data_IF_267936606438
#
_entry.id   IF_267936606438
#
_cell.length_a   1.000
_cell.length_b   1.000
_cell.length_c   1.000
_cell.angle_alpha   90.00
_cell.angle_beta   90.00
_cell.angle_gamma   90.00
#
_symmetry.space_group_name_H-M   'P 1'
#
loop_
_entity.id
_entity.type
_entity.pdbx_description
1 polymer ?
#
# COMPACT_ATOMS: atom_id res chain seq x y z
N UNK A 1 38.17 17.50 21.44
CA UNK A 1 39.11 17.51 20.13
C UNK A 1 38.60 16.58 19.22
N UNK A 2 38.59 16.82 17.90
CA UNK A 2 38.51 16.31 16.51
C UNK A 2 37.50 14.50 16.55
N UNK A 3 36.97 14.50 15.55
CA UNK A 3 36.44 15.23 14.68
C UNK A 3 35.43 14.29 13.84
N UNK A 4 34.09 15.05 12.79
CA UNK A 4 33.68 14.07 12.48
C UNK A 4 32.56 14.78 10.98
N UNK A 5 33.64 14.53 10.16
CA UNK A 5 32.87 14.74 9.03
C UNK A 5 32.03 15.60 8.24
N UNK A 6 32.39 16.77 8.03
CA UNK A 6 32.01 17.30 6.67
C UNK A 6 32.34 17.19 5.37
N UNK A 7 31.44 16.26 5.16
CA UNK A 7 31.43 15.70 3.66
C UNK A 7 30.11 16.00 2.97
N UNK A 8 29.06 17.07 3.09
CA UNK A 8 28.17 16.64 2.35
C UNK A 8 28.85 17.95 1.16
N UNK A 9 29.03 17.91 0.26
CA UNK A 9 28.81 18.79 -1.08
C UNK A 9 27.83 18.77 -1.54
N UNK A 10 26.76 19.43 -0.60
CA UNK A 10 25.43 20.09 -1.81
C UNK A 10 25.11 21.17 -1.47
N UNK A 11 24.45 22.13 -1.69
CA UNK A 11 24.14 24.02 -1.85
C UNK A 11 23.82 23.59 -0.21
N UNK A 12 24.79 24.06 0.36
CA UNK A 12 24.36 24.69 2.20
C UNK A 12 22.69 24.24 2.22
N UNK A 13 22.51 23.78 2.72
CA UNK A 13 20.87 23.90 3.00
C UNK A 13 20.43 25.35 3.46
N UNK A 14 19.98 26.00 2.78
CA UNK A 14 19.53 27.79 2.56
C UNK A 14 18.79 27.96 4.08
N UNK A 15 19.32 27.99 5.00
CA UNK A 15 18.47 28.75 6.37
C UNK A 15 17.73 29.84 5.84
N UNK A 16 16.62 29.26 6.63
CA UNK A 16 15.28 29.85 6.46
C UNK A 16 15.29 31.04 6.81
N UNK A 17 14.61 32.52 5.80
CA UNK A 17 15.10 33.79 5.90
C UNK A 17 13.94 33.96 7.30
N UNK A 18 14.80 34.63 8.73
CA UNK A 18 13.83 35.09 9.70
C UNK A 18 13.97 33.89 10.32
N UNK A 19 14.93 32.90 10.09
CA UNK A 19 15.16 31.24 11.10
C UNK A 19 15.94 31.94 12.58
N UNK A 20 15.52 31.54 13.76
CA UNK A 20 16.34 31.87 14.63
C UNK A 20 17.42 31.10 15.01
N UNK A 21 17.74 29.98 14.49
CA UNK A 21 18.31 28.94 14.80
C UNK A 21 18.53 27.68 13.59
N UNK A 22 20.33 27.43 13.58
CA UNK A 22 20.51 26.48 12.97
C UNK A 22 19.76 24.92 12.86
N UNK A 23 19.41 25.18 13.86
CA UNK A 23 18.04 23.55 13.79
C UNK A 23 17.15 23.69 13.16
N UNK A 24 16.49 25.25 12.79
CA UNK A 24 15.33 25.35 11.70
C UNK A 24 15.73 24.03 10.54
N UNK A 25 17.30 24.47 9.99
CA UNK A 25 17.26 23.16 9.09
C UNK A 25 17.02 22.05 8.81
N UNK A 26 16.42 21.49 10.32
CA UNK A 26 15.96 20.44 10.28
C UNK A 26 14.75 20.05 11.29
N UNK A 27 14.26 21.10 11.50
CA UNK A 27 12.74 21.29 11.29
C UNK A 27 11.94 20.68 9.91
N UNK A 28 10.67 20.36 10.12
CA UNK A 28 9.87 19.47 8.91
C UNK A 28 9.46 20.80 8.25
N UNK A 29 9.15 20.74 7.10
CA UNK A 29 8.75 21.14 6.13
C UNK A 29 6.84 22.35 6.42
N UNK A 30 6.98 23.15 6.70
CA UNK A 30 5.55 23.95 7.02
C UNK A 30 4.75 23.32 5.80
N UNK A 31 3.71 23.39 6.04
CA UNK A 31 2.49 22.86 5.13
C UNK A 31 2.47 23.81 3.64
N UNK A 32 3.10 25.35 3.92
CA UNK A 32 2.96 26.17 2.72
C UNK A 32 4.22 25.28 1.80
N UNK A 33 5.47 25.29 2.75
CA UNK A 33 6.39 24.57 1.94
C UNK A 33 6.47 23.12 1.06
N UNK A 34 5.70 22.51 1.97
CA UNK A 34 5.17 21.03 1.69
C UNK A 34 4.23 20.70 0.22
N UNK A 35 3.53 22.19 -0.04
CA UNK A 35 2.02 22.01 -0.88
C UNK A 35 3.25 23.13 -1.89
N UNK A 36 4.50 23.83 -1.75
CA UNK A 36 4.95 24.27 -2.92
C UNK A 36 6.03 23.31 -3.64
N UNK A 37 6.25 22.55 -3.05
CA UNK A 37 7.34 21.19 -3.26
C UNK A 37 6.78 20.43 -4.12
N UNK A 38 5.23 19.87 -3.61
CA UNK A 38 4.67 18.97 -4.25
C UNK A 38 4.10 19.27 -5.63
N UNK A 39 3.46 20.33 -5.78
CA UNK A 39 3.28 21.11 -7.02
C UNK A 39 4.35 21.83 -7.80
N UNK A 40 5.68 21.38 -7.49
CA UNK A 40 6.68 21.80 -8.84
C UNK A 40 6.51 21.32 -10.27
N UNK A 41 6.46 21.81 -10.75
CA UNK A 41 5.94 21.27 -12.15
C UNK A 41 7.13 20.78 -13.11
N UNK A 42 8.43 21.00 -12.52
CA UNK A 42 9.49 20.68 -13.30
C UNK A 42 10.18 19.63 -12.81
N UNK A 43 10.49 19.47 -11.46
CA UNK A 43 11.32 18.36 -10.38
C UNK A 43 10.28 17.48 -9.98
N UNK A 44 10.65 16.33 -10.42
CA UNK A 44 10.05 15.55 -9.45
C UNK A 44 10.01 15.12 -8.42
N UNK A 45 11.74 15.13 -7.78
CA UNK A 45 11.74 14.76 -6.88
C UNK A 45 11.32 16.01 -5.94
N UNK A 46 11.49 16.98 -6.12
CA UNK A 46 10.71 17.73 -4.95
C UNK A 46 9.05 17.45 -4.71
N UNK A 47 8.11 17.30 -6.14
CA UNK A 47 6.75 16.66 -6.03
C UNK A 47 7.13 15.62 -5.32
N UNK A 48 7.77 14.58 -5.50
CA UNK A 48 7.73 13.08 -4.30
C UNK A 48 7.78 13.62 -3.01
N UNK A 49 9.23 14.63 -2.65
CA UNK A 49 9.23 14.90 -1.55
C UNK A 49 8.04 16.02 -0.80
N UNK A 50 7.37 16.54 -1.35
CA UNK A 50 6.54 17.58 -1.33
C UNK A 50 5.11 16.32 -0.95
N UNK A 51 4.93 15.38 -1.75
CA UNK A 51 3.88 14.67 -1.26
C UNK A 51 4.13 13.27 0.08
N UNK A 52 5.39 13.08 -0.02
CA UNK A 52 5.75 12.89 1.23
C UNK A 52 5.53 13.11 2.70
N UNK A 53 6.00 14.51 2.49
CA UNK A 53 5.72 15.35 3.75
C UNK A 53 4.33 15.20 3.88
N UNK A 54 3.34 15.54 2.80
CA UNK A 54 2.18 15.49 3.05
C UNK A 54 1.58 14.41 3.50
N UNK A 55 1.79 13.11 2.90
CA UNK A 55 0.98 12.20 3.09
C UNK A 55 1.45 11.35 4.50
N UNK A 56 2.68 12.26 4.81
CA UNK A 56 3.59 11.33 6.34
C UNK A 56 2.88 12.44 7.61
N UNK A 57 1.60 13.40 7.28
CA UNK A 57 1.24 14.41 8.25
C UNK A 57 -0.01 13.97 8.56
N UNK A 58 -0.35 14.85 9.96
CA UNK A 58 -2.01 14.69 10.68
C UNK A 58 -2.82 14.89 9.89
N UNK A 59 -2.38 16.16 8.79
CA UNK A 59 -3.21 16.59 8.12
C UNK A 59 -3.74 16.15 6.82
N UNK A 60 -2.53 15.08 6.05
CA UNK A 60 -2.29 14.65 4.91
C UNK A 60 -3.85 13.79 4.82
N UNK A 61 -5.23 13.84 5.32
CA UNK A 61 -6.55 13.58 5.01
C UNK A 61 -7.27 15.03 4.38
N UNK A 62 -6.97 16.09 4.82
CA UNK A 62 -7.83 17.22 4.67
C UNK A 62 -7.84 17.23 2.75
N UNK A 63 -9.41 17.36 2.65
CA UNK A 63 -9.89 17.70 1.08
C UNK A 63 -8.97 18.36 0.11
N UNK A 64 -8.25 18.97 0.40
CA UNK A 64 -7.24 19.59 -0.52
C UNK A 64 -6.40 18.98 -0.80
N UNK A 65 -5.37 18.08 -0.01
CA UNK A 65 -4.73 17.42 -0.02
C UNK A 65 -4.68 15.53 -1.15
N UNK A 66 -6.23 15.37 -0.24
CA UNK A 66 -7.12 14.52 -1.37
C UNK A 66 -7.02 14.66 -2.54
N UNK A 67 -7.63 15.69 -3.09
CA UNK A 67 -7.64 16.07 -4.48
C UNK A 67 -5.94 16.22 -5.10
N UNK A 68 -5.05 16.54 -4.61
CA UNK A 68 -3.84 16.72 -5.14
C UNK A 68 -3.06 14.99 -5.23
N UNK A 69 -3.10 13.98 -4.19
CA UNK A 69 -3.33 13.09 -4.32
C UNK A 69 -3.63 12.54 -5.54
N UNK A 70 -5.23 12.69 -5.61
CA UNK A 70 -6.12 12.08 -7.05
C UNK A 70 -5.19 12.71 -8.43
N UNK A 71 -4.67 14.39 -8.31
CA UNK A 71 -4.19 14.64 -9.77
C UNK A 71 -3.20 13.91 -10.12
N UNK A 72 -2.41 13.32 -8.79
CA UNK A 72 -0.73 12.70 -8.80
C UNK A 72 -0.76 11.13 -9.07
N UNK A 73 -2.20 10.80 -9.59
CA UNK A 73 -2.08 9.12 -10.21
C UNK A 73 -1.27 9.60 -11.07
N UNK A 74 -1.59 10.31 -11.89
CA UNK A 74 -1.48 10.65 -13.53
C UNK A 74 0.22 11.55 -13.53
N UNK A 75 1.08 11.65 -12.76
CA UNK A 75 2.42 12.28 -12.80
C UNK A 75 3.18 11.00 -13.58
N UNK A 76 4.23 12.23 -14.55
CA UNK A 76 5.18 11.32 -15.15
C UNK A 76 6.24 10.33 -14.23
N UNK A 77 6.26 11.13 -13.24
CA UNK A 77 7.17 10.18 -12.65
C UNK A 77 6.66 9.16 -11.44
N UNK A 78 6.95 8.04 -11.32
CA UNK A 78 6.65 6.85 -10.84
C UNK A 78 6.74 7.16 -9.23
N UNK A 79 8.21 7.55 -9.07
CA UNK A 79 7.88 7.78 -7.45
C UNK A 79 6.62 8.57 -6.85
N UNK A 80 6.40 9.59 -7.82
CA UNK A 80 5.52 10.77 -7.31
C UNK A 80 3.79 9.61 -7.70
N UNK A 81 3.51 9.05 -8.90
CA UNK A 81 2.30 7.94 -8.67
C UNK A 81 2.29 6.81 -7.60
N UNK A 82 3.46 6.68 -7.06
CA UNK A 82 3.75 5.30 -5.76
C UNK A 82 3.16 6.56 -4.76
N UNK A 83 3.46 7.43 -4.25
CA UNK A 83 3.43 8.22 -3.45
C UNK A 83 1.51 8.45 -2.92
N UNK A 84 1.37 8.90 -3.87
CA UNK A 84 0.15 8.97 -4.44
C UNK A 84 -0.84 8.14 -4.10
N UNK A 85 -0.60 6.93 -4.41
CA UNK A 85 -1.61 5.88 -4.22
C UNK A 85 -1.48 5.37 -3.00
N UNK A 86 -0.28 5.45 -2.57
CA UNK A 86 -0.15 5.21 -0.76
C UNK A 86 -0.85 6.20 -0.33
N UNK A 87 -0.71 7.62 -0.16
CA UNK A 87 -1.43 8.94 0.63
C UNK A 87 -2.84 8.17 0.18
N UNK A 88 -3.65 7.61 -0.95
CA UNK A 88 -4.72 7.69 -0.66
C UNK A 88 -5.64 6.65 -0.33
N UNK A 89 -4.48 5.63 -0.55
CA UNK A 89 -4.76 4.14 0.35
C UNK A 89 -4.86 4.50 2.06
N UNK A 90 -4.20 5.50 2.68
CA UNK A 90 -4.11 5.61 3.62
C UNK A 90 -5.41 7.04 4.23
N UNK A 91 -5.64 7.83 3.71
CA UNK A 91 -6.80 8.92 3.72
C UNK A 91 -7.78 8.62 2.80
N UNK A 92 -7.93 8.30 1.62
CA UNK A 92 -8.93 8.00 0.54
C UNK A 92 -9.95 7.47 0.72
N UNK A 93 -11.12 7.13 0.25
CA UNK A 93 -12.55 6.37 0.31
C UNK A 93 -12.21 5.31 -0.92
N UNK A 94 -13.72 4.21 -0.80
CA UNK A 94 -13.96 3.44 -1.97
C UNK A 94 -14.34 4.12 -3.04
N UNK A 95 -14.48 5.40 -3.44
CA UNK A 95 -14.36 6.67 -4.54
C UNK A 95 -13.02 6.53 -4.79
N UNK A 96 -12.37 6.30 -4.54
CA UNK A 96 -10.60 6.51 -5.34
C UNK A 96 -10.16 5.15 -5.32
N UNK A 97 -10.67 3.96 -5.09
CA UNK A 97 -10.28 2.70 -5.92
C UNK A 97 -10.29 2.45 -7.24
N UNK A 98 -11.55 2.89 -8.12
CA UNK A 98 -11.18 2.85 -9.39
C UNK A 98 -9.90 3.09 -9.99
N UNK A 99 -9.79 4.26 -9.54
CA UNK A 99 -8.42 5.46 -10.22
C UNK A 99 -7.38 4.36 -9.83
N UNK A 100 -6.56 3.74 -8.86
CA UNK A 100 -5.69 3.00 -8.04
C UNK A 100 -5.67 1.86 -8.49
N UNK A 101 -7.14 1.09 -8.95
CA UNK A 101 -6.94 -0.14 -9.67
C UNK A 101 -6.53 -0.42 -11.56
N UNK A 102 -6.65 0.96 -12.07
CA UNK A 102 -6.08 1.58 -12.94
C UNK A 102 -4.55 1.15 -13.11
N UNK A 103 -4.12 1.81 -12.46
CA UNK A 103 -2.82 1.88 -12.17
C UNK A 103 -2.24 0.38 -11.93
N UNK A 104 -2.95 -0.51 -11.02
CA UNK A 104 -2.27 -2.00 -10.74
C UNK A 104 -2.23 -2.72 -12.01
N UNK A 105 -2.88 -2.43 -12.70
CA UNK A 105 -2.80 -3.42 -14.21
C UNK A 105 -2.36 -2.74 -15.55
N UNK A 106 -2.32 -1.23 -15.42
CA UNK A 106 -1.72 -0.57 -15.98
C UNK A 106 -0.56 -0.05 -16.04
N UNK A 107 0.25 0.40 -15.34
CA UNK A 107 1.26 0.92 -14.93
C UNK A 107 2.53 0.24 -14.93
N UNK A 108 3.14 0.62 -16.22
CA UNK A 108 4.62 0.21 -16.05
C UNK A 108 5.61 -0.36 -15.17
N UNK A 109 5.37 0.59 -14.50
CA UNK A 109 6.29 0.34 -12.79
C UNK A 109 5.76 -0.42 -11.73
N UNK A 110 6.64 -1.59 -11.52
CA UNK A 110 6.14 -2.00 -10.35
C UNK A 110 6.15 -1.99 -9.12
N UNK A 111 6.71 -0.83 -8.93
CA UNK A 111 6.64 -0.18 -7.07
C UNK A 111 4.97 0.73 -7.44
N UNK A 112 4.44 0.81 -8.11
CA UNK A 112 3.18 1.62 -8.44
C UNK A 112 1.90 0.72 -8.28
N UNK A 113 2.66 -0.70 -9.09
CA UNK A 113 1.76 -1.72 -8.73
C UNK A 113 1.56 -1.87 -7.62
N UNK A 114 2.65 -2.44 -7.14
CA UNK A 114 2.75 -2.80 -5.20
C UNK A 114 1.98 -2.17 -4.58
N UNK A 115 2.40 -0.81 -4.75
CA UNK A 115 1.53 0.30 -3.96
C UNK A 115 0.40 0.27 -4.25
N UNK A 116 -0.08 0.25 -5.59
CA UNK A 116 -1.59 0.21 -6.21
C UNK A 116 -2.13 -1.14 -4.93
N UNK A 117 -1.83 -2.19 -5.15
CA UNK A 117 -2.66 -3.49 -4.92
C UNK A 117 -2.77 -2.94 -3.13
N UNK A 118 -1.20 -2.71 -2.38
CA UNK A 118 -1.41 -2.12 -1.10
C UNK A 118 -2.60 -0.90 -0.56
N UNK A 119 -2.82 0.03 -1.71
CA UNK A 119 -3.72 0.79 -1.47
C UNK A 119 -5.45 -0.03 -1.28
N UNK A 120 -5.64 -0.47 -2.59
CA UNK A 120 -6.60 -1.48 -2.70
C UNK A 120 -6.51 -2.16 -1.57
N UNK A 121 -5.83 -2.63 -0.51
CA UNK A 121 -6.88 -3.52 0.66
C UNK A 121 -7.17 -2.71 1.62
N UNK A 122 -7.02 -1.34 1.72
CA UNK A 122 -7.33 -0.26 2.83
C UNK A 122 -8.78 0.22 2.27
N UNK A 123 -9.28 0.25 0.65
CA UNK A 123 -10.36 0.34 0.26
C UNK A 123 -10.90 -0.66 -0.23
N UNK A 124 -12.09 -0.57 0.25
CA UNK A 124 -13.33 -1.72 0.17
C UNK A 124 -14.29 -0.73 -1.00
N UNK A 125 -14.11 -1.52 -2.09
CA UNK A 125 -14.90 -1.26 -3.27
C UNK A 125 -15.01 -2.74 -4.37
N UNK A 126 -16.29 -3.12 -4.92
CA UNK A 126 -16.20 -4.72 -5.12
C UNK A 126 -16.14 -4.13 -6.87
N UNK A 127 -15.96 -3.42 -7.37
CA UNK A 127 -15.97 -2.87 -8.73
C UNK A 127 -14.59 -2.84 -9.15
N UNK A 128 -13.30 -2.81 -8.09
CA UNK A 128 -12.02 -3.53 -8.61
C UNK A 128 -11.78 -4.70 -8.53
N UNK A 129 -12.31 -5.72 -8.17
CA UNK A 129 -12.30 -7.04 -7.70
C UNK A 129 -11.92 -7.97 -9.51
N UNK A 130 -12.54 -7.50 -10.69
CA UNK A 130 -11.71 -7.69 -11.75
C UNK A 130 -10.15 -7.48 -12.39
N UNK A 131 -9.98 -6.18 -11.66
CA UNK A 131 -8.33 -5.91 -11.76
C UNK A 131 -7.88 -5.91 -10.75
N UNK A 132 -7.72 -6.62 -9.95
CA UNK A 132 -7.51 -7.53 -8.60
C UNK A 132 -6.99 -8.91 -9.26
N UNK A 133 -8.68 -9.76 -9.62
CA UNK A 133 -8.08 -10.77 -10.41
C UNK A 133 -6.71 -11.02 -11.60
N UNK A 134 -6.52 -10.25 -12.70
CA UNK A 134 -6.11 -9.81 -13.48
C UNK A 134 -4.63 -9.00 -12.82
N UNK A 135 -4.70 -9.04 -11.56
CA UNK A 135 -3.02 -8.98 -11.04
C UNK A 135 -2.97 -9.77 -10.16
N UNK A 136 -4.12 -11.04 -10.14
CA UNK A 136 -3.27 -12.09 -9.55
C UNK A 136 -3.14 -13.21 -10.55
N UNK A 137 -3.33 -13.21 -11.59
CA UNK A 137 -3.07 -13.93 -12.69
C UNK A 137 -1.65 -13.71 -13.06
N UNK A 138 -0.98 -14.89 -13.18
CA UNK A 138 0.22 -15.17 -13.36
C UNK A 138 0.95 -14.69 -14.76
N UNK A 139 -0.52 -15.32 -15.64
CA UNK A 139 -0.24 -15.04 -16.95
C UNK A 139 -0.44 -13.53 -17.60
N UNK A 140 -0.96 -12.51 -16.11
CA UNK A 140 -0.83 -11.20 -17.16
C UNK A 140 -0.21 -10.40 -15.76
N UNK A 141 0.43 -10.93 -14.92
CA UNK A 141 1.38 -10.20 -13.75
C UNK A 141 2.59 -10.75 -13.65
N UNK A 142 3.50 -10.70 -14.44
CA UNK A 142 4.86 -11.29 -13.50
C UNK A 142 5.33 -10.66 -12.61
N UNK A 143 5.19 -10.12 -11.91
CA UNK A 143 6.09 -9.51 -10.62
C UNK A 143 5.16 -10.33 -9.54
N UNK A 144 5.65 -11.57 -8.81
CA UNK A 144 5.36 -12.06 -8.15
C UNK A 144 4.55 -11.32 -6.63
N UNK A 145 5.43 -9.89 -6.46
CA UNK A 145 5.16 -9.30 -5.02
C UNK A 145 3.79 -7.94 -5.78
N UNK A 146 3.42 -7.94 -7.00
CA UNK A 146 1.61 -7.83 -6.80
C UNK A 146 1.06 -8.59 -7.04
N UNK A 147 1.12 -9.94 -7.35
CA UNK A 147 0.42 -11.04 -6.86
C UNK A 147 0.13 -11.20 -5.45
N UNK A 148 1.15 -11.24 -4.90
CA UNK A 148 0.95 -11.23 -3.40
C UNK A 148 0.18 -10.24 -3.16
N UNK A 149 -0.13 -8.94 -2.98
CA UNK A 149 -0.06 -7.75 -2.70
C UNK A 149 -1.74 -7.91 -2.86
N UNK A 150 -2.11 -8.23 -4.40
CA UNK A 150 -3.28 -8.22 -5.29
C UNK A 150 -4.32 -9.52 -4.03
N UNK A 151 -3.55 -10.67 -4.14
CA UNK A 151 -4.12 -11.91 -2.94
C UNK A 151 -4.78 -11.23 -1.64
N UNK A 152 -3.50 -10.29 -1.27
CA UNK A 152 -4.08 -10.21 0.52
C UNK A 152 -5.48 -9.20 0.18
N UNK A 153 -5.21 -8.01 -0.64
CA UNK A 153 -6.44 -7.80 -1.27
C UNK A 153 -7.57 -8.11 -1.39
N UNK A 154 -7.66 -9.02 -2.09
CA UNK A 154 -9.13 -10.39 -2.53
C UNK A 154 -9.30 -11.16 -0.82
N UNK A 155 -8.73 -10.90 -0.06
CA UNK A 155 -9.32 -11.07 1.51
C UNK A 155 -10.14 -10.36 1.82
N UNK A 156 -10.50 -9.42 1.56
CA UNK A 156 -11.60 -8.38 2.20
C UNK A 156 -13.46 -9.05 1.05
N UNK A 157 -12.63 -9.44 0.24
CA UNK A 157 -14.34 -9.42 -0.54
C UNK A 157 -14.82 -11.02 -0.34
N UNK A 158 -16.20 -10.64 0.41
CA UNK A 158 -16.93 -12.10 0.40
C UNK A 158 -17.64 -12.84 -0.37
N UNK A 159 -17.20 -12.57 -1.55
CA UNK A 159 -17.81 -13.16 -2.80
C UNK A 159 -17.01 -14.70 -3.06
N UNK A 160 -18.31 -15.45 -3.96
CA UNK A 160 -18.04 -16.92 -4.02
C UNK A 160 -17.22 -16.89 -5.18
N UNK A 161 -17.06 -16.18 -5.93
CA UNK A 161 -16.21 -15.94 -6.93
C UNK A 161 -14.82 -15.76 -6.48
N UNK A 162 -14.19 -15.07 -5.43
CA UNK A 162 -13.24 -14.68 -4.95
C UNK A 162 -12.73 -15.84 -4.65
N UNK A 163 -13.62 -16.74 -3.98
CA UNK A 163 -12.82 -17.84 -3.35
C UNK A 163 -12.53 -18.65 -4.39
N UNK A 164 -13.65 -18.91 -5.45
CA UNK A 164 -12.68 -19.85 -6.70
C UNK A 164 -11.63 -19.61 -7.00
N UNK A 165 -11.16 -17.99 -7.69
CA UNK A 165 -10.56 -17.47 -8.08
C UNK A 165 -8.70 -17.68 -6.90
N UNK A 166 -8.72 -17.58 -5.68
CA UNK A 166 -7.93 -17.51 -5.07
C UNK A 166 -7.87 -19.60 -4.90
N UNK A 167 -8.47 -20.00 -4.47
CA UNK A 167 -7.94 -21.59 -5.04
C UNK A 167 -7.40 -21.79 -6.55
N UNK A 168 -7.88 -21.42 -7.00
CA UNK A 168 -7.21 -21.62 -8.61
C UNK A 168 -5.66 -20.78 -8.56
N UNK A 169 -5.91 -19.94 -7.57
CA UNK A 169 -4.03 -19.22 -7.46
C UNK A 169 -3.20 -19.92 -6.99
N UNK A 170 -3.52 -21.50 -6.74
CA UNK A 170 -2.69 -21.66 -5.55
C UNK A 170 -1.89 -22.41 -6.48
N UNK A 171 -1.69 -22.79 -7.49
CA UNK A 171 -1.38 -23.47 -8.48
C UNK A 171 -0.03 -22.37 -9.05
N UNK A 172 -0.01 -21.10 -8.41
CA UNK A 172 1.33 -20.25 -8.59
C UNK A 172 2.34 -20.83 -8.29
N UNK A 173 3.75 -21.01 -9.15
CA UNK A 173 5.09 -21.42 -8.78
C UNK A 173 5.63 -20.72 -7.62
N UNK A 174 5.05 -19.21 -7.32
CA UNK A 174 5.78 -18.70 -6.44
C UNK A 174 5.13 -18.74 -4.74
N UNK A 175 5.60 -19.81 -3.85
CA UNK A 175 5.39 -19.73 -2.25
C UNK A 175 5.35 -18.71 -1.55
N UNK A 176 5.57 -17.56 -1.96
CA UNK A 176 5.05 -16.19 -0.98
C UNK A 176 3.18 -16.05 -1.85
N UNK A 177 3.16 -16.18 -3.11
CA UNK A 177 1.51 -16.50 -3.12
C UNK A 177 0.55 -17.11 -2.76
N UNK A 178 1.57 -18.58 -3.08
CA UNK A 178 0.45 -19.59 -2.27
C UNK A 178 0.05 -19.58 -0.59
N UNK A 179 0.63 -19.06 0.06
CA UNK A 179 1.15 -18.44 1.59
C UNK A 179 0.35 -17.32 1.76
N UNK A 180 0.00 -16.54 0.81
CA UNK A 180 -0.79 -14.97 0.91
C UNK A 180 -2.29 -15.83 0.49
N UNK A 181 -2.54 -16.58 -0.46
CA UNK A 181 -3.46 -17.21 -1.23
C UNK A 181 -4.15 -17.64 0.05
N UNK A 182 -3.48 -18.87 0.94
CA UNK A 182 -4.22 -19.54 2.34
C UNK A 182 -4.65 -18.54 2.70
N UNK A 183 -3.81 -17.31 3.26
CA UNK A 183 -4.06 -16.69 4.00
C UNK A 183 -5.49 -16.22 4.02
N UNK A 184 -5.89 -15.58 3.07
CA UNK A 184 -6.83 -15.40 2.40
C UNK A 184 -8.06 -15.94 2.11
N UNK A 185 -7.83 -17.20 1.68
CA UNK A 185 -8.76 -18.45 1.89
C UNK A 185 -9.08 -18.50 3.24
N UNK A 186 -8.08 -18.23 4.47
CA UNK A 186 -8.37 -18.52 5.97
C UNK A 186 -9.51 -17.44 6.42
N UNK A 187 -9.26 -16.22 5.96
CA UNK A 187 -9.58 -15.09 6.26
C UNK A 187 -11.65 -14.88 5.91
N UNK A 188 -11.43 -15.67 4.52
CA UNK A 188 -13.18 -16.03 3.76
C UNK A 188 -13.83 -16.83 4.13
N UNK A 189 -13.18 -18.22 4.68
CA UNK A 189 -14.24 -19.43 4.76
C UNK A 189 -13.59 -19.94 6.02
N UNK A 190 -12.59 -19.56 6.65
CA UNK A 190 -12.40 -20.22 8.10
C UNK A 190 -11.92 -21.46 8.00
N UNK A 191 -11.81 -22.07 7.09
CA UNK A 191 -10.82 -23.12 6.74
C UNK A 191 -9.42 -23.07 6.42
N UNK A 192 -9.17 -24.49 6.56
CA UNK A 192 -7.28 -24.18 6.62
C UNK A 192 -6.94 -25.88 6.22
N UNK A 193 -6.47 -26.08 4.70
CA UNK A 193 -6.14 -27.09 4.20
C UNK A 193 -4.47 -26.70 3.65
N UNK A 194 -4.28 -25.83 4.05
CA UNK A 194 -2.49 -25.12 3.73
C UNK A 194 -2.60 -24.50 2.19
N UNK A 195 -1.79 -25.15 1.51
CA UNK A 195 -1.39 -24.78 0.05
C UNK A 195 -1.78 -25.93 -1.11
N UNK A 196 -2.87 -26.91 -0.47
CA UNK A 196 -3.02 -27.85 -1.11
C UNK A 196 -4.07 -27.35 -1.97
N UNK A 197 -3.85 -26.71 -3.27
CA UNK A 197 -5.00 -27.07 -4.35
C UNK A 197 -5.99 -27.55 -4.02
N UNK A 198 -5.89 -29.26 -4.21
CA UNK A 198 -6.69 -30.11 -4.57
C UNK A 198 -7.54 -30.23 -3.61
N UNK A 199 -7.18 -30.28 -2.22
CA UNK A 199 -8.26 -30.16 -0.89
C UNK A 199 -8.70 -29.25 -0.74
N UNK A 200 -8.60 -28.18 -0.57
CA UNK A 200 -9.30 -26.31 -1.39
C UNK A 200 -10.35 -26.89 -2.17
N UNK A 201 -9.99 -27.47 -3.64
CA UNK A 201 -11.37 -27.79 -4.72
C UNK A 201 -12.18 -28.72 -3.97
N UNK A 202 -11.90 -29.95 -3.25
CA UNK A 202 -12.17 -30.74 -2.93
C UNK A 202 -13.18 -30.49 -1.87
N UNK A 203 -12.91 -29.56 -0.67
CA UNK A 203 -13.90 -29.30 0.19
C UNK A 203 -14.88 -27.97 -0.64
N UNK A 204 -14.59 -26.97 -1.08
CA UNK A 204 -14.98 -26.35 -2.07
C UNK A 204 -16.44 -26.87 -2.62
N UNK A 205 -16.28 -27.61 -3.35
CA UNK A 205 -17.32 -28.50 -4.06
C UNK A 205 -17.95 -29.28 -3.38
N UNK A 206 -17.68 -29.35 -1.82
CA UNK A 206 -18.91 -30.52 -1.07
C UNK A 206 -19.18 -29.51 0.00
N UNK A 207 -18.65 -27.95 0.06
CA UNK A 207 -19.41 -27.17 0.83
C UNK A 207 -20.46 -26.14 0.31
N UNK A 208 -21.72 -26.20 0.09
CA UNK A 208 -22.68 -25.40 -0.17
C UNK A 208 -23.13 -24.04 0.52
N UNK A 209 -22.06 -23.45 1.78
CA UNK A 209 -22.17 -22.15 2.55
C UNK A 209 -20.24 -22.00 2.44
N UNK A 210 -19.54 -21.68 1.74
CA UNK A 210 -18.42 -21.58 2.00
C UNK A 210 -17.87 -20.42 2.96
N UNK A 211 -18.72 -19.67 3.07
CA UNK A 211 -18.27 -18.02 3.34
C UNK A 211 -18.87 -17.70 4.83
N UNK A 212 -19.81 -18.59 5.43
CA UNK A 212 -20.43 -19.00 6.64
C UNK A 212 -19.49 -18.86 7.68
N UNK A 213 -18.18 -19.00 7.62
CA UNK A 213 -17.60 -18.67 9.14
C UNK A 213 -16.34 -17.74 8.82
N UNK A 214 -16.55 -17.12 7.64
CA UNK A 214 -15.72 -15.65 7.19
C UNK A 214 -15.63 -14.68 8.32
N UNK A 215 -13.81 -14.39 8.45
CA UNK A 215 -13.76 -13.53 9.67
C UNK A 215 -13.72 -12.59 9.09
N UNK A 216 -13.30 -11.13 9.97
CA UNK A 216 -13.27 -9.62 9.78
C UNK A 216 -12.16 -9.53 9.19
N UNK A 217 -11.96 -9.01 7.60
CA UNK A 217 -10.72 -8.25 7.35
C UNK A 217 -10.21 -7.49 7.38
N UNK A 218 -8.66 -7.78 8.14
CA UNK A 218 -7.34 -6.52 8.64
C UNK A 218 -6.38 -6.46 7.59
N UNK A 219 -6.19 -5.28 6.66
CA UNK A 219 -5.08 -5.11 6.15
C UNK A 219 -4.15 -5.40 6.97
N UNK A 220 -2.78 -6.01 6.23
CA UNK A 220 -1.50 -6.53 7.31
C UNK A 220 -0.72 -5.11 7.47
N UNK A 221 -0.16 -5.25 8.58
CA UNK A 221 1.00 -4.28 8.60
C UNK A 221 1.93 -4.13 7.68
N UNK A 222 2.75 -2.78 6.75
CA UNK A 222 3.56 -2.85 6.32
C UNK A 222 4.80 -1.86 6.96
N UNK A 223 5.68 -2.75 7.40
CA UNK A 223 7.00 -2.70 8.18
C UNK A 223 7.92 -2.60 7.10
N UNK A 224 8.78 -1.28 7.54
CA UNK A 224 10.13 -1.35 6.72
C UNK A 224 11.03 -2.04 7.86
N UNK A 225 11.74 -2.43 6.87
CA UNK A 225 13.08 -3.69 7.33
C UNK A 225 13.86 -2.72 8.25
N UNK A 226 14.06 -3.05 9.96
CA UNK A 226 15.10 -2.36 10.61
C UNK A 226 16.46 -1.86 10.18
N UNK A 227 17.10 -0.70 10.12
CA UNK A 227 18.26 -0.39 9.99
C UNK A 227 19.54 -1.00 10.96
N UNK A 228 20.39 -1.00 10.31
CA UNK A 228 21.36 -1.53 11.87
C UNK A 228 21.38 -0.88 13.27
N UNK A 229 21.03 -0.06 13.47
CA UNK A 229 21.55 0.85 14.82
C UNK A 229 19.67 0.54 15.32
N UNK A 230 19.09 0.00 14.39
CA UNK A 230 17.51 0.01 15.52
C UNK A 230 17.61 -1.57 16.00
N UNK A 231 18.60 -2.63 15.93
CA UNK A 231 18.65 -3.18 16.33
C UNK A 231 19.47 -3.69 17.69
N UNK A 232 19.80 -2.15 18.33
CA UNK A 232 20.55 -2.08 19.04
C UNK A 232 19.27 -2.14 20.38
N UNK A 233 19.59 -2.64 21.57
CA UNK A 233 18.44 -2.50 22.64
C UNK A 233 18.33 -1.12 23.24
N UNK A 234 16.94 -0.66 23.16
CA UNK A 234 16.47 0.34 23.79
C UNK A 234 16.16 1.16 22.45
N UNK A 235 16.84 0.91 21.21
CA UNK A 235 16.38 2.06 20.05
C UNK A 235 14.75 1.56 20.30
N UNK A 236 13.87 2.06 19.94
CA UNK A 236 12.17 2.31 19.93
C UNK A 236 12.25 1.93 18.57
N UNK A 237 10.70 0.52 18.65
CA UNK A 237 11.24 0.12 16.89
C UNK A 237 10.51 1.42 15.68
N UNK A 238 10.61 1.38 14.77
CA UNK A 238 10.45 2.64 13.92
C UNK A 238 8.60 2.28 13.75
N UNK A 239 8.33 2.97 14.03
CA UNK A 239 6.81 3.27 13.90
C UNK A 239 6.39 2.60 13.05
N UNK A 240 5.65 1.67 13.13
CA UNK A 240 4.65 0.41 11.62
C UNK A 240 3.58 0.80 11.61
N UNK A 241 3.19 1.05 10.62
CA UNK A 241 1.96 1.14 10.22
C UNK A 241 1.08 -0.11 11.18
N UNK A 242 -0.35 0.71 11.81
CA UNK A 242 -1.33 -0.23 12.35
C UNK A 242 -1.87 -0.82 11.46
N UNK A 243 -2.32 -2.45 11.90
CA UNK A 243 -3.50 -2.44 10.88
C UNK A 243 -4.81 -2.32 11.23
N UNK A 244 -5.72 -1.85 9.86
CA UNK A 244 -6.63 -1.51 10.50
C UNK A 244 -8.45 -2.71 9.40
N UNK A 245 -9.50 -1.75 9.61
CA UNK A 245 -10.46 -2.26 8.60
C UNK A 245 -10.07 -1.24 7.41
N UNK A 246 -10.54 -1.78 6.09
CA UNK A 246 -10.70 -1.24 4.99
C UNK A 246 -11.81 -0.28 5.30
N UNK A 247 -11.40 0.90 4.78
CA UNK A 247 -12.93 1.77 4.34
C UNK A 247 -13.46 0.93 3.62
N UNK A 248 -14.58 1.90 3.67
CA UNK A 248 -16.06 0.96 2.79
C UNK A 248 -16.84 -0.33 3.61
N UNK A 249 -15.62 -0.84 4.32
CA UNK A 249 -16.39 -2.16 5.25
C UNK A 249 -17.54 -1.58 6.46
N UNK A 250 -18.48 -1.95 6.12
CA UNK A 250 -19.39 -1.52 7.42
C UNK A 250 -18.54 -2.58 8.45
N UNK A 251 -18.76 -2.41 9.55
CA UNK A 251 -18.39 -3.42 11.13
C UNK A 251 -19.45 -4.26 11.09
N UNK A 252 -18.92 -5.46 11.11
CA UNK A 252 -20.03 -6.79 11.61
C UNK A 252 -20.88 -6.32 12.78
N UNK A 253 -22.36 -6.09 12.59
CA UNK A 253 -23.32 -6.20 13.30
C UNK A 253 -23.15 -7.44 14.53
#
# INVERSE_FOLDING_TARGET
MAACVLSACGPVAKIRPGAQSILEVFAPPTREEAMKLATDEFDANKRYQGLSYVAGSTYGGEAQYLQLFQDRLTDRDPGVRTIAARALGSYGSPVDAPAIAKLLVEDTDVNVRIASARALQRLHNPEVVPQLFTALDAGKEAEQSVRVEAASALGQYRETRVVERLIAAMADESLPVNLRVRDSLRTLTGADFGTSQADWQSWYKGNASPLASSAGYTYPNFSRGQRWFEYIPFVPQPPNEATGIPAGVSPAR
#
